data_IF_399614155693
#
_entry.id   IF_399614155693
#
_cell.length_a   1.000
_cell.length_b   1.000
_cell.length_c   1.000
_cell.angle_alpha   90.00
_cell.angle_beta   90.00
_cell.angle_gamma   90.00
#
_symmetry.space_group_name_H-M   'P 1'
#
loop_
_entity.id
_entity.type
_entity.pdbx_description
1 polymer ?
#
# COMPACT_ATOMS: atom_id res chain seq x y z
N UNK A 1 13.95 4.23 10.97
CA UNK A 1 13.79 2.80 9.98
C UNK A 1 14.75 2.82 8.57
N UNK A 2 15.24 1.80 8.58
CA UNK A 2 16.10 1.39 7.16
C UNK A 2 15.15 0.67 6.43
N UNK A 3 15.16 1.01 4.92
CA UNK A 3 14.21 -0.08 4.06
C UNK A 3 14.74 -0.47 3.06
N UNK A 4 15.48 -1.41 2.58
CA UNK A 4 15.98 -2.04 1.44
C UNK A 4 15.02 -2.16 0.53
N UNK A 5 15.62 -1.91 -0.84
CA UNK A 5 14.88 -2.41 -1.99
C UNK A 5 15.96 -3.24 -2.85
N UNK A 6 16.11 -4.68 -3.26
CA UNK A 6 17.18 -4.96 -3.77
C UNK A 6 16.70 -5.74 -5.31
N UNK A 7 16.26 -5.30 -6.12
CA UNK A 7 15.71 -5.82 -7.11
C UNK A 7 16.70 -6.29 -8.15
N UNK A 8 16.04 -7.75 -9.03
CA UNK A 8 16.75 -8.59 -9.92
C UNK A 8 15.91 -9.01 -10.57
N UNK A 9 16.36 -8.75 -12.53
CA UNK A 9 15.64 -9.54 -13.71
C UNK A 9 16.52 -9.78 -14.09
N UNK A 10 16.42 -11.59 -14.79
CA UNK A 10 16.95 -12.43 -15.63
C UNK A 10 16.36 -12.50 -16.48
N UNK A 11 16.77 -12.36 -17.89
CA UNK A 11 16.19 -13.57 -18.74
C UNK A 11 17.14 -14.07 -19.71
N UNK A 12 16.83 -15.45 -19.81
CA UNK A 12 17.74 -16.63 -20.95
C UNK A 12 16.62 -16.31 -22.07
N UNK A 13 15.87 -15.58 -22.86
CA UNK A 13 15.30 -15.52 -23.81
C UNK A 13 16.13 -14.16 -24.90
N UNK A 14 15.68 -13.87 -26.16
CA UNK A 14 16.17 -13.16 -26.64
C UNK A 14 15.04 -11.83 -26.93
N UNK A 15 13.61 -12.26 -26.53
CA UNK A 15 12.51 -11.24 -27.03
C UNK A 15 11.88 -11.29 -25.66
N UNK A 16 12.64 -10.91 -24.46
CA UNK A 16 11.64 -10.57 -22.79
C UNK A 16 12.11 -9.75 -23.03
N UNK A 17 10.55 -8.80 -22.51
CA UNK A 17 10.61 -7.52 -21.69
C UNK A 17 10.01 -7.59 -20.65
N UNK A 18 11.00 -7.13 -19.73
CA UNK A 18 11.29 -7.09 -17.82
C UNK A 18 10.84 -5.84 -17.88
N UNK A 19 9.86 -5.36 -16.63
CA UNK A 19 9.64 -4.07 -15.99
C UNK A 19 9.98 -4.48 -14.52
N UNK A 20 10.38 -3.38 -13.41
CA UNK A 20 10.32 -3.50 -12.27
C UNK A 20 10.34 -1.84 -12.16
N UNK A 21 9.31 -1.57 -10.95
CA UNK A 21 8.88 -0.81 -9.90
C UNK A 21 8.49 -0.92 -8.92
N UNK A 22 9.29 -0.33 -7.95
CA UNK A 22 9.55 -0.07 -6.05
C UNK A 22 9.23 1.34 -6.04
N UNK A 23 8.29 1.52 -4.97
CA UNK A 23 8.61 2.89 -4.28
C UNK A 23 8.73 2.56 -2.76
N UNK A 24 9.30 3.49 -2.62
CA UNK A 24 10.07 3.60 -0.81
C UNK A 24 9.86 5.39 -0.64
N UNK A 25 8.71 5.15 0.56
CA UNK A 25 8.56 7.36 0.62
C UNK A 25 8.08 6.93 1.87
N UNK A 26 7.59 8.39 2.46
CA UNK A 26 6.51 8.63 3.64
C UNK A 26 5.27 8.86 3.03
N UNK A 27 4.37 8.76 3.46
CA UNK A 27 2.91 9.32 3.58
C UNK A 27 2.91 11.08 3.43
N UNK A 28 2.61 11.09 2.00
CA UNK A 28 2.66 12.43 1.55
C UNK A 28 1.66 13.61 2.58
N UNK A 29 2.67 14.62 3.16
CA UNK A 29 1.64 15.70 3.40
C UNK A 29 1.21 16.30 3.38
N UNK A 30 0.87 16.58 1.56
CA UNK A 30 -0.14 17.41 1.06
C UNK A 30 -1.26 16.80 1.17
N UNK A 31 -1.38 15.38 1.46
CA UNK A 31 -3.04 14.56 1.19
C UNK A 31 -3.22 14.42 2.34
N UNK A 32 -2.38 14.52 3.78
CA UNK A 32 -2.39 14.56 5.41
C UNK A 32 -3.34 15.92 5.24
N UNK A 33 -2.75 17.16 4.59
CA UNK A 33 -3.28 17.96 5.07
C UNK A 33 -4.61 18.51 4.19
N UNK A 34 -4.84 17.41 3.30
CA UNK A 34 -6.05 17.87 2.44
C UNK A 34 -6.68 16.92 3.18
N UNK A 35 -6.82 15.81 3.71
CA UNK A 35 -7.88 15.11 4.08
C UNK A 35 -8.49 15.63 5.90
N UNK A 36 -7.27 16.14 6.52
CA UNK A 36 -7.52 16.77 7.51
C UNK A 36 -8.74 18.03 7.63
N UNK A 37 -8.20 18.89 6.29
CA UNK A 37 -9.01 20.46 6.16
C UNK A 37 -10.39 19.57 5.60
N UNK A 38 -10.80 18.13 5.53
CA UNK A 38 -12.14 17.46 4.97
C UNK A 38 -12.90 17.15 6.84
N UNK A 39 -12.04 17.69 7.66
CA UNK A 39 -12.40 16.96 9.26
C UNK A 39 -12.11 15.92 9.73
N UNK A 40 -10.96 15.33 8.91
CA UNK A 40 -10.57 13.84 9.53
C UNK A 40 -9.40 14.66 10.43
N UNK A 41 -9.47 13.79 11.49
CA UNK A 41 -8.10 13.36 12.54
C UNK A 41 -6.92 13.34 11.85
N UNK A 42 -5.70 13.57 12.11
CA UNK A 42 -4.21 13.26 11.28
C UNK A 42 -3.92 11.59 11.18
N UNK A 43 -4.52 11.06 12.56
CA UNK A 43 -4.27 9.72 12.63
C UNK A 43 -5.72 8.92 11.90
N UNK A 44 -6.95 9.53 11.80
CA UNK A 44 -7.65 9.35 10.49
C UNK A 44 -7.52 9.22 9.29
N UNK A 45 -7.02 10.02 8.97
CA UNK A 45 -6.38 10.46 7.30
C UNK A 45 -5.13 9.50 7.28
N UNK A 46 -4.30 9.07 8.08
CA UNK A 46 -3.21 8.30 8.13
C UNK A 46 -3.49 6.70 7.60
N UNK A 47 -5.18 6.09 8.57
CA UNK A 47 -5.14 5.36 8.47
C UNK A 47 -5.76 5.05 6.86
N UNK A 48 -6.59 6.53 6.70
CA UNK A 48 -7.45 6.20 5.29
C UNK A 48 -6.65 5.85 4.31
N UNK A 49 -5.18 6.80 3.77
CA UNK A 49 -4.18 6.70 2.88
C UNK A 49 -3.66 4.95 3.34
N UNK A 50 -3.35 4.74 4.37
CA UNK A 50 -2.70 3.41 4.26
C UNK A 50 -3.83 1.78 3.88
N UNK A 51 -5.19 2.53 4.44
CA UNK A 51 -5.97 1.83 3.73
C UNK A 51 -6.24 1.75 2.14
N UNK A 52 -6.38 2.57 1.53
CA UNK A 52 -6.11 2.95 0.13
C UNK A 52 -5.31 2.66 -0.47
N UNK A 53 -3.90 2.01 0.39
CA UNK A 53 -2.95 1.69 -0.57
C UNK A 53 -2.20 0.45 -0.58
N UNK A 54 -3.08 -0.41 0.69
CA UNK A 54 -3.42 -1.85 1.04
C UNK A 54 -4.92 -2.45 0.25
N UNK A 55 -5.17 -1.85 -0.20
CA UNK A 55 -7.33 -2.16 -1.10
C UNK A 55 -6.84 -3.23 -1.74
N UNK A 56 -6.96 -4.74 -1.65
CA UNK A 56 -6.43 -5.70 -2.61
C UNK A 56 -7.98 -5.93 -3.53
N UNK A 57 -9.21 -4.73 -3.49
CA UNK A 57 -10.57 -5.31 -3.96
C UNK A 57 -10.35 -4.83 -5.92
N UNK A 58 -9.22 -4.55 -6.27
CA UNK A 58 -9.01 -4.50 -7.46
C UNK A 58 -8.64 -5.69 -8.08
N UNK A 59 -8.15 -6.48 -7.05
CA UNK A 59 -8.12 -8.12 -7.45
C UNK A 59 -8.60 -9.31 -7.94
N UNK A 60 -9.43 -8.76 -7.55
CA UNK A 60 -11.08 -10.32 -7.55
C UNK A 60 -10.38 -11.47 -6.61
N UNK A 61 -10.58 -11.03 -5.48
CA UNK A 61 -10.25 -12.50 -5.08
C UNK A 61 -11.18 -13.07 -4.34
N UNK A 62 -11.30 -14.55 -3.91
CA UNK A 62 -12.42 -15.22 -3.48
C UNK A 62 -12.91 -14.65 -2.10
N UNK A 63 -13.86 -14.41 -1.92
CA UNK A 63 -14.03 -13.27 -0.18
C UNK A 63 -13.95 -13.87 0.31
N UNK A 64 -13.49 -15.21 0.83
CA UNK A 64 -12.14 -15.72 2.19
C UNK A 64 -11.43 -15.04 2.13
N UNK A 65 -10.99 -14.75 1.14
CA UNK A 65 -9.62 -14.40 1.10
C UNK A 65 -9.52 -12.89 1.06
N UNK A 66 -10.83 -12.23 0.85
CA UNK A 66 -10.71 -10.54 0.88
C UNK A 66 -11.27 -10.25 2.35
N UNK A 67 -11.69 -10.93 2.96
CA UNK A 67 -12.62 -11.13 3.92
C UNK A 67 -11.15 -11.28 5.44
N UNK A 68 -10.22 -12.41 4.83
CA UNK A 68 -9.08 -12.70 5.56
C UNK A 68 -7.65 -11.41 5.84
N UNK A 69 -7.99 -10.73 4.42
CA UNK A 69 -7.25 -9.43 4.46
C UNK A 69 -7.61 -8.28 4.89
N UNK A 70 -8.61 -8.10 4.40
CA UNK A 70 -9.64 -6.80 5.57
C UNK A 70 -8.99 -6.65 6.90
N UNK A 71 -9.04 -8.21 7.57
CA UNK A 71 -8.87 -8.05 9.00
C UNK A 71 -7.38 -8.05 9.32
N UNK A 72 -6.49 -8.34 8.73
CA UNK A 72 -4.95 -8.16 8.77
C UNK A 72 -4.49 -6.83 8.44
N UNK A 73 -4.95 -6.06 7.60
CA UNK A 73 -4.88 -4.62 7.51
C UNK A 73 -5.50 -4.52 8.54
N UNK A 74 -6.88 -4.01 9.15
CA UNK A 74 -7.29 -3.42 10.24
C UNK A 74 -6.62 -4.11 11.73
N UNK A 75 -6.09 -5.07 11.92
CA UNK A 75 -4.50 -5.50 12.74
C UNK A 75 -3.33 -4.26 13.31
N UNK A 76 -3.20 -4.43 11.53
CA UNK A 76 -1.84 -3.83 11.26
C UNK A 76 -2.14 -2.17 11.25
N UNK A 77 -3.22 -1.40 10.98
CA UNK A 77 -3.27 -0.07 11.23
C UNK A 77 -3.49 0.16 12.81
N UNK A 78 -4.37 -0.67 13.82
CA UNK A 78 -4.15 -0.61 14.85
C UNK A 78 -3.24 -0.31 15.87
N UNK A 79 -1.85 -0.24 15.31
CA UNK A 79 -0.41 0.01 15.36
C UNK A 79 0.21 1.40 15.32
N UNK A 80 -0.80 1.83 14.69
CA UNK A 80 -0.66 3.68 13.76
C UNK A 80 -1.56 4.50 14.84
#
# INVERSE_FOLDING_TARGET
AEIYTIPELISRRMNASLTHEAAIGRISEDQLIYLMSRGLSREEAESLIVRGFLDVSPLNLPSFLEESIKKIIDLAIKGF
#
